data_IF_909654614008
#
_entry.id   IF_909654614008
#
_cell.length_a   1.000
_cell.length_b   1.000
_cell.length_c   1.000
_cell.angle_alpha   90.00
_cell.angle_beta   90.00
_cell.angle_gamma   90.00
#
_symmetry.space_group_name_H-M   'P 1'
#
loop_
_entity.id
_entity.type
_entity.pdbx_description
1 polymer ?
#
# COMPACT_ATOMS: atom_id res chain seq x y z
N UNK A 1 -4.16 16.00 -24.02
CA UNK A 1 -4.47 15.01 -23.51
C UNK A 1 -4.61 13.78 -24.68
N UNK A 2 -5.42 14.13 -25.80
CA UNK A 2 -5.90 13.19 -26.88
C UNK A 2 -4.63 12.97 -27.75
N UNK A 3 -3.64 14.30 -27.93
CA UNK A 3 -2.46 14.07 -28.72
C UNK A 3 -1.11 13.42 -27.96
N UNK A 4 -1.14 13.27 -26.43
CA UNK A 4 -0.68 12.72 -25.98
C UNK A 4 -0.37 10.80 -25.93
N UNK A 5 -1.82 10.46 -25.89
CA UNK A 5 -2.14 9.63 -26.33
C UNK A 5 -2.12 8.46 -27.12
N UNK A 6 -2.55 9.30 -28.67
CA UNK A 6 -2.08 8.83 -29.59
C UNK A 6 -0.89 8.78 -29.90
N UNK A 7 -0.05 9.39 -29.42
CA UNK A 7 1.79 9.16 -29.31
C UNK A 7 2.19 8.20 -29.00
N UNK A 8 1.39 8.04 -27.95
CA UNK A 8 1.84 6.77 -27.02
C UNK A 8 1.37 5.57 -27.53
N UNK A 9 0.18 5.04 -28.22
CA UNK A 9 -0.56 4.35 -29.03
C UNK A 9 0.79 4.02 -30.52
N UNK A 10 0.68 4.87 -30.92
CA UNK A 10 1.73 5.09 -32.54
C UNK A 10 3.38 4.45 -32.09
N UNK A 11 3.93 4.57 -30.70
CA UNK A 11 4.93 3.65 -29.86
C UNK A 11 5.06 2.43 -29.68
N UNK A 12 3.86 2.35 -28.64
CA UNK A 12 3.34 0.56 -28.83
C UNK A 12 3.64 -0.15 -30.02
N UNK A 13 3.33 0.21 -31.22
CA UNK A 13 3.42 -0.37 -32.18
C UNK A 13 4.39 -0.80 -33.17
N UNK A 14 5.62 0.34 -32.42
CA UNK A 14 6.76 -0.19 -33.41
C UNK A 14 8.07 -0.54 -31.68
N UNK A 15 7.70 -1.08 -31.04
CA UNK A 15 7.80 -2.02 -29.85
C UNK A 15 8.85 -3.62 -30.57
N UNK A 16 10.02 -3.29 -30.17
CA UNK A 16 10.69 -4.59 -30.61
C UNK A 16 10.77 -5.74 -29.27
N UNK A 17 10.68 -6.84 -29.80
CA UNK A 17 11.17 -7.99 -29.21
C UNK A 17 11.33 -7.69 -27.44
N UNK A 18 13.12 -7.11 -27.28
CA UNK A 18 13.38 -6.46 -26.21
C UNK A 18 12.28 -5.32 -25.17
N UNK A 19 12.05 -4.45 -25.42
CA UNK A 19 10.90 -3.82 -25.16
C UNK A 19 9.97 -4.37 -24.58
N UNK A 20 9.21 -5.22 -25.05
CA UNK A 20 8.28 -6.29 -24.65
C UNK A 20 8.77 -6.84 -23.49
N UNK A 21 9.65 -7.46 -23.49
CA UNK A 21 10.20 -8.08 -22.14
C UNK A 21 10.56 -7.04 -21.04
N UNK A 22 11.24 -6.09 -21.61
CA UNK A 22 11.46 -5.20 -20.43
C UNK A 22 10.01 -4.48 -19.90
N UNK A 23 9.16 -3.99 -20.87
CA UNK A 23 7.78 -3.84 -20.45
C UNK A 23 6.78 -4.78 -19.10
N UNK A 24 7.10 -6.02 -19.70
CA UNK A 24 6.49 -7.03 -19.18
C UNK A 24 7.08 -7.34 -18.17
N UNK A 25 8.37 -7.48 -17.36
CA UNK A 25 9.41 -7.60 -16.35
C UNK A 25 8.94 -6.00 -15.28
N UNK A 26 8.55 -5.30 -16.09
CA UNK A 26 8.11 -4.09 -15.19
C UNK A 26 7.04 -4.07 -14.69
N UNK A 27 6.08 -4.47 -15.86
CA UNK A 27 4.03 -4.67 -14.80
C UNK A 27 4.37 -5.88 -14.46
N UNK A 28 4.87 -7.07 -14.35
CA UNK A 28 5.29 -8.29 -13.60
C UNK A 28 5.27 -7.77 -12.12
N UNK A 29 6.26 -7.15 -12.21
CA UNK A 29 7.22 -6.52 -10.69
C UNK A 29 5.79 -5.55 -10.29
N UNK A 30 5.38 -4.48 -10.96
CA UNK A 30 3.88 -4.08 -10.10
C UNK A 30 3.26 -4.58 -9.66
N UNK A 31 2.80 -5.17 -10.49
CA UNK A 31 1.57 -6.55 -9.95
C UNK A 31 1.67 -7.18 -9.12
N UNK A 32 3.24 -7.94 -8.91
CA UNK A 32 3.95 -8.42 -7.84
C UNK A 32 3.40 -7.75 -6.21
N UNK A 33 4.37 -6.28 -6.70
CA UNK A 33 4.42 -5.31 -5.00
C UNK A 33 2.84 -5.12 -4.84
N UNK A 34 2.05 -4.86 -5.70
CA UNK A 34 0.37 -4.33 -5.49
C UNK A 34 -0.24 -5.60 -4.89
N UNK A 35 0.02 -6.69 -5.33
CA UNK A 35 -0.60 -8.01 -4.84
C UNK A 35 0.19 -8.17 -3.50
N UNK A 36 1.12 -8.14 -2.95
CA UNK A 36 1.67 -8.34 -1.86
C UNK A 36 1.65 -7.20 -0.67
N UNK A 37 1.34 -6.41 -0.99
CA UNK A 37 1.03 -5.18 -0.34
C UNK A 37 -0.79 -5.32 0.21
N UNK A 38 -1.35 -5.78 -0.87
CA UNK A 38 -2.60 -6.18 -0.33
C UNK A 38 -2.68 -7.26 0.86
N UNK A 39 -2.07 -8.12 0.07
CA UNK A 39 -1.77 -9.55 1.13
C UNK A 39 -1.52 -9.34 2.44
N UNK A 40 -0.21 -8.23 2.48
CA UNK A 40 0.24 -7.74 3.93
C UNK A 40 -0.46 -6.95 4.47
N UNK A 41 -1.79 -6.36 3.81
CA UNK A 41 -2.63 -5.50 4.75
C UNK A 41 -4.00 -6.16 4.95
N UNK A 42 -4.24 -7.52 4.14
CA UNK A 42 -5.02 -8.39 4.73
C UNK A 42 -5.01 -8.92 6.15
N UNK A 43 -3.43 -9.82 5.47
CA UNK A 43 -3.11 -10.65 7.13
C UNK A 43 -3.34 -9.95 8.58
N UNK A 44 -2.74 -8.78 7.95
CA UNK A 44 -2.13 -7.82 9.08
C UNK A 44 -3.58 -7.15 9.66
N UNK A 45 -4.70 -6.65 9.15
CA UNK A 45 -5.91 -5.91 9.08
C UNK A 45 -6.75 -7.17 10.24
N UNK A 46 -6.14 -8.65 9.34
CA UNK A 46 -7.00 -9.85 9.90
C UNK A 46 -6.61 -9.86 11.32
N UNK A 47 -5.06 -9.98 12.00
CA UNK A 47 -4.71 -10.06 13.35
C UNK A 47 -5.00 -8.89 13.90
N UNK A 48 -4.76 -7.59 13.51
CA UNK A 48 -5.53 -6.73 14.23
C UNK A 48 -6.62 -7.02 15.05
N UNK A 49 -7.73 -7.33 14.05
CA UNK A 49 -9.02 -7.43 14.11
C UNK A 49 -9.34 -7.98 15.62
N UNK A 50 -8.00 -9.43 15.19
CA UNK A 50 -8.93 -10.42 16.48
C UNK A 50 -8.15 -10.17 17.98
N UNK A 51 -7.25 -9.43 17.46
CA UNK A 51 -6.28 -9.26 18.57
C UNK A 51 -6.97 -7.93 19.38
N UNK A 52 -7.60 -7.22 18.66
CA UNK A 52 -8.69 -6.02 19.54
C UNK A 52 -9.99 -6.27 19.96
N UNK A 53 -10.44 -7.13 18.90
CA UNK A 53 -12.01 -7.55 19.03
C UNK A 53 -12.16 -8.19 20.68
N UNK A 54 -11.13 -8.67 21.45
CA UNK A 54 -11.49 -9.01 22.89
C UNK A 54 -11.20 -7.55 24.20
N UNK A 55 -10.41 -7.09 23.36
CA UNK A 55 -10.13 -5.77 24.24
C UNK A 55 -11.35 -4.94 24.34
N UNK A 56 -12.09 -4.66 22.92
CA UNK A 56 -12.93 -3.93 22.45
C UNK A 56 -14.51 -4.22 23.64
N UNK A 57 -14.42 -5.28 23.83
CA UNK A 57 -15.37 -5.95 24.78
C UNK A 57 -15.31 -5.00 26.35
N UNK A 58 -13.75 -5.28 26.45
CA UNK A 58 -12.90 -5.07 27.87
C UNK A 58 -13.27 -3.15 28.48
N UNK A 59 -12.74 -2.75 27.11
CA UNK A 59 -13.50 -1.00 26.88
C UNK A 59 -15.17 -0.80 26.87
N UNK A 60 -15.90 -1.65 26.20
CA UNK A 60 -17.07 -1.18 26.27
C UNK A 60 -17.70 -1.38 27.86
N UNK A 61 -17.52 -2.78 28.49
CA UNK A 61 -17.74 -2.48 30.04
C UNK A 61 -16.84 -1.50 30.82
N UNK A 62 -16.22 -1.24 30.54
CA UNK A 62 -15.59 0.10 31.46
C UNK A 62 -16.22 1.41 31.00
N UNK A 63 -16.79 1.42 29.89
CA UNK A 63 -17.45 2.43 29.50
C UNK A 63 -18.78 2.66 30.47
N UNK A 64 -19.57 1.54 30.34
CA UNK A 64 -20.93 1.40 30.74
C UNK A 64 -21.11 1.24 32.72
N UNK A 65 -19.99 0.99 32.86
CA UNK A 65 -19.77 1.32 34.42
C UNK A 65 -19.05 2.94 34.76
N UNK A 66 -19.11 3.88 33.77
CA UNK A 66 -18.98 5.15 34.43
C UNK A 66 -17.37 5.20 34.88
N UNK A 67 -16.64 4.66 34.53
CA UNK A 67 -15.05 4.65 35.66
C UNK A 67 -14.28 5.39 34.80
N UNK A 68 -14.49 5.76 33.92
CA UNK A 68 -13.89 6.68 32.92
C UNK A 68 -14.15 7.85 32.15
N UNK A 69 -13.66 9.32 32.50
CA UNK A 69 -13.93 10.17 32.01
C UNK A 69 -13.70 10.59 30.15
N UNK A 70 -14.07 10.82 29.99
CA UNK A 70 -14.27 11.05 28.24
C UNK A 70 -12.83 11.21 27.79
N UNK A 71 -11.90 12.05 28.04
CA UNK A 71 -10.65 12.29 28.36
C UNK A 71 -9.54 11.40 28.68
N UNK A 72 -10.20 10.24 29.56
CA UNK A 72 -9.25 9.24 29.93
C UNK A 72 -9.45 7.89 28.78
N UNK A 73 -10.56 8.27 28.45
CA UNK A 73 -11.44 7.04 27.24
C UNK A 73 -10.22 7.45 25.56
N UNK A 74 -10.09 8.35 25.70
CA UNK A 74 -9.35 9.05 24.31
C UNK A 74 -7.91 8.52 24.47
N UNK A 75 -7.38 9.00 26.21
CA UNK A 75 -6.26 8.22 26.11
C UNK A 75 -6.03 6.92 26.04
N UNK A 76 -6.77 6.55 26.54
CA UNK A 76 -7.09 4.82 26.71
C UNK A 76 -6.45 4.22 25.08
N UNK A 77 -7.81 4.50 24.45
CA UNK A 77 -7.50 4.37 23.41
C UNK A 77 -6.22 4.51 22.32
N UNK A 78 -5.81 5.45 22.92
CA UNK A 78 -4.65 5.87 21.87
C UNK A 78 -3.36 4.74 22.38
N UNK A 79 -3.65 4.31 23.74
CA UNK A 79 -2.19 3.54 24.23
C UNK A 79 -2.31 2.33 23.27
N UNK A 80 -3.99 1.88 23.75
CA UNK A 80 -4.61 0.46 23.21
C UNK A 80 -4.54 0.02 21.58
N UNK A 81 -4.90 1.11 20.53
CA UNK A 81 -5.13 0.93 19.73
C UNK A 81 -3.48 1.54 18.77
N UNK A 82 -2.92 0.66 18.23
CA UNK A 82 -1.95 0.85 17.19
C UNK A 82 -1.95 1.88 15.87
N UNK A 83 -1.18 2.98 15.37
CA UNK A 83 -1.55 4.28 14.73
C UNK A 83 -1.43 3.44 13.13
N UNK A 84 -2.48 2.95 12.40
CA UNK A 84 -2.96 2.85 11.58
C UNK A 84 -1.28 3.02 10.22
N UNK A 85 -0.82 4.24 10.28
CA UNK A 85 0.02 3.82 9.05
C UNK A 85 1.46 3.32 9.71
N UNK A 86 1.68 3.09 11.15
CA UNK A 86 2.91 2.47 11.19
C UNK A 86 2.37 0.95 11.41
N UNK A 87 1.00 0.69 11.58
CA UNK A 87 0.28 -1.16 11.50
C UNK A 87 0.42 -1.36 9.90
N UNK A 88 0.29 -0.71 9.08
CA UNK A 88 0.12 -1.19 7.48
C UNK A 88 1.31 -0.98 7.07
N UNK A 89 2.24 0.42 7.45
CA UNK A 89 3.89 0.36 6.67
C UNK A 89 5.06 0.39 7.42
N UNK A 90 4.49 -0.45 8.42
CA UNK A 90 5.53 -0.90 9.92
C UNK A 90 6.62 0.05 9.93
N UNK A 91 7.99 0.61 10.37
CA UNK A 91 8.75 1.61 10.25
C UNK A 91 9.22 2.27 9.11
N UNK A 92 9.77 3.36 8.43
CA UNK A 92 9.72 4.13 7.60
C UNK A 92 10.97 3.79 6.16
N UNK A 93 11.41 2.13 7.02
CA UNK A 93 12.55 1.47 6.04
C UNK A 93 11.67 0.74 4.67
N UNK A 94 10.37 -0.28 6.04
CA UNK A 94 9.80 -0.98 4.86
C UNK A 94 9.25 0.13 3.93
N UNK A 95 8.33 1.03 4.08
CA UNK A 95 7.25 1.58 3.15
C UNK A 95 8.43 2.64 2.05
N UNK A 96 9.74 3.34 2.38
CA UNK A 96 11.22 3.38 1.41
C UNK A 96 11.39 2.44 0.71
N UNK A 97 11.22 1.13 0.94
CA UNK A 97 12.02 -0.22 0.24
C UNK A 97 10.66 -0.06 -0.75
N UNK A 98 9.28 -0.19 -0.36
CA UNK A 98 8.41 -0.35 -1.12
C UNK A 98 8.26 0.56 -1.95
N UNK A 99 8.48 1.90 -1.91
CA UNK A 99 8.15 3.08 -2.77
C UNK A 99 9.44 2.93 -4.03
N UNK A 100 10.29 2.61 -2.95
CA UNK A 100 11.65 2.71 -4.34
C UNK A 100 11.44 1.34 -5.24
N UNK A 101 10.79 0.26 -4.63
CA UNK A 101 10.59 -0.61 -5.56
C UNK A 101 9.59 -0.66 -6.74
N UNK A 102 8.40 0.15 -6.54
CA UNK A 102 7.42 0.56 -7.17
C UNK A 102 7.68 1.71 -8.07
N UNK A 103 8.82 2.26 -7.83
CA UNK A 103 9.21 3.81 -9.01
C UNK A 103 10.21 2.95 -9.66
N UNK A 104 10.68 1.56 -9.50
CA UNK A 104 11.87 0.76 -10.28
C UNK A 104 10.70 0.22 -11.46
N UNK A 105 9.72 -0.55 -10.82
CA UNK A 105 8.70 -1.18 -11.31
C UNK A 105 7.82 0.12 -12.22
N UNK A 106 7.30 1.00 -12.17
CA UNK A 106 6.77 2.20 -13.24
C UNK A 106 8.17 2.63 -13.82
N UNK A 107 8.82 2.65 -13.47
CA UNK A 107 10.55 3.12 -14.48
C UNK A 107 10.28 3.06 -15.61
N UNK A 108 10.80 0.71 -15.38
CA UNK A 108 10.90 -0.19 -16.39
C UNK A 108 9.79 -0.21 -17.34
N UNK A 109 8.14 -0.47 -16.96
CA UNK A 109 7.61 -0.23 -17.90
C UNK A 109 6.94 1.17 -18.36
N UNK A 110 7.62 2.01 -18.21
CA UNK A 110 7.74 3.63 -19.03
C UNK A 110 8.15 4.03 -19.49
N UNK A 111 9.30 3.52 -19.28
CA UNK A 111 11.20 3.93 -19.79
C UNK A 111 10.78 3.75 -21.36
N UNK A 112 10.45 2.52 -21.89
CA UNK A 112 10.27 2.35 -23.34
C UNK A 112 9.35 3.20 -23.83
N UNK A 113 8.41 4.01 -23.40
CA UNK A 113 7.20 4.87 -24.16
C UNK A 113 7.70 6.13 -23.61
N UNK A 114 8.93 6.48 -23.02
CA UNK A 114 9.26 7.75 -22.73
C UNK A 114 10.37 8.51 -23.22
N UNK A 115 11.36 7.57 -23.05
CA UNK A 115 12.66 7.92 -24.29
C UNK A 115 13.11 8.00 -25.35
N UNK A 116 11.85 8.09 -26.04
CA UNK A 116 12.04 8.69 -27.58
C UNK A 116 11.34 9.45 -27.66
N UNK A 117 10.43 10.47 -26.43
CA UNK A 117 9.68 11.32 -26.76
C UNK A 117 10.27 12.65 -26.97
#
# INVERSE_FOLDING_TARGET
MKIIWNKIKAKAQIFDFYDWITFTIGFTLLFTYLYFTFFEWYMVSTRAYTGYSEINSIIRDLKQSNYLTRTQEVSLSRVIYPNAVQLFWGGSTYFFTFLTNVYMGVVLVFFQLLVNL
#
